data_IF_138546034528
#
_entry.id   IF_138546034528
#
_cell.length_a   1.000
_cell.length_b   1.000
_cell.length_c   1.000
_cell.angle_alpha   90.00
_cell.angle_beta   90.00
_cell.angle_gamma   90.00
#
_symmetry.space_group_name_H-M   'P 1'
#
loop_
_entity.id
_entity.type
_entity.pdbx_description
1 polymer ?
#
# COMPACT_ATOMS: atom_id res chain seq x y z
N UNK A 1 -25.02 -13.36 -1.63
CA UNK A 1 -23.56 -13.14 -1.36
C UNK A 1 -23.78 -13.68 0.44
N UNK A 2 -22.66 -14.26 0.49
CA UNK A 2 -22.80 -14.65 2.15
C UNK A 2 -22.16 -13.33 2.65
N UNK A 3 -22.58 -12.15 3.58
CA UNK A 3 -21.82 -11.67 4.45
C UNK A 3 -21.56 -12.79 5.64
N UNK A 4 -20.40 -13.23 5.66
CA UNK A 4 -19.40 -14.19 6.36
C UNK A 4 -19.58 -12.66 7.55
N UNK A 5 -20.91 -13.22 8.74
CA UNK A 5 -20.71 -12.22 9.94
C UNK A 5 -19.96 -13.12 10.50
N UNK A 6 -18.70 -13.86 10.45
CA UNK A 6 -17.67 -13.60 11.20
C UNK A 6 -17.06 -12.88 11.94
N UNK A 7 -17.40 -12.27 13.07
CA UNK A 7 -16.69 -10.99 13.86
C UNK A 7 -15.90 -12.13 14.41
N UNK A 8 -14.42 -11.59 13.17
CA UNK A 8 -13.20 -12.35 13.60
C UNK A 8 -12.49 -10.98 14.73
N UNK A 9 -13.02 -12.00 16.41
CA UNK A 9 -12.29 -10.98 17.12
C UNK A 9 -11.07 -10.60 17.30
N UNK A 10 -10.32 -10.05 16.70
CA UNK A 10 -8.92 -9.80 16.60
C UNK A 10 -9.03 -8.51 17.82
N UNK A 11 -8.42 -8.56 18.91
CA UNK A 11 -8.19 -7.52 20.29
C UNK A 11 -6.78 -7.37 20.17
N UNK A 12 -6.14 -6.41 19.25
CA UNK A 12 -4.67 -5.62 19.01
C UNK A 12 -4.32 -4.90 20.47
N UNK A 13 -5.03 -4.78 21.15
CA UNK A 13 -5.21 -4.12 22.23
C UNK A 13 -4.29 -4.66 23.71
N UNK A 14 -5.32 -5.53 23.88
CA UNK A 14 -5.04 -6.38 24.97
C UNK A 14 -4.62 -8.09 24.66
N UNK A 15 -4.42 -8.30 23.42
CA UNK A 15 -4.10 -9.58 22.80
C UNK A 15 -2.54 -9.63 23.25
N UNK A 16 -1.54 -10.52 23.33
CA UNK A 16 -0.14 -10.79 22.97
C UNK A 16 0.14 -10.52 22.31
N UNK A 17 1.21 -9.68 21.95
CA UNK A 17 2.21 -9.80 20.71
C UNK A 17 2.61 -10.79 20.21
N UNK A 18 2.42 -10.87 18.82
CA UNK A 18 2.76 -12.71 18.32
C UNK A 18 4.20 -12.50 17.91
N UNK A 19 4.47 -13.50 18.65
CA UNK A 19 6.49 -13.78 18.56
C UNK A 19 6.82 -14.27 16.79
N UNK A 20 7.65 -13.61 16.47
CA UNK A 20 8.40 -14.12 15.41
C UNK A 20 8.42 -15.67 14.90
N UNK A 21 8.27 -16.71 15.87
CA UNK A 21 8.06 -18.01 15.30
C UNK A 21 6.53 -18.59 15.31
N UNK A 22 5.50 -17.73 15.94
CA UNK A 22 4.04 -17.59 16.02
C UNK A 22 3.58 -17.28 14.70
N UNK A 23 4.30 -15.71 14.19
CA UNK A 23 3.94 -15.41 12.57
C UNK A 23 4.50 -16.38 11.91
N UNK A 24 4.88 -16.66 11.73
CA UNK A 24 5.72 -17.84 10.53
C UNK A 24 5.38 -19.15 10.73
N UNK A 25 4.63 -19.49 11.85
CA UNK A 25 3.85 -20.77 11.85
C UNK A 25 2.42 -20.16 10.99
N UNK A 26 2.13 -19.10 11.57
CA UNK A 26 0.39 -18.57 10.81
C UNK A 26 0.55 -18.51 9.49
N UNK A 27 1.71 -17.96 9.09
CA UNK A 27 1.81 -18.20 7.74
C UNK A 27 2.08 -19.07 6.89
N UNK A 28 2.56 -19.84 7.78
CA UNK A 28 2.80 -21.73 6.85
C UNK A 28 1.76 -22.37 7.00
N UNK A 29 0.70 -22.34 8.28
CA UNK A 29 -1.16 -22.32 7.71
C UNK A 29 -1.69 -22.14 6.59
N UNK A 30 -1.97 -20.42 6.78
CA UNK A 30 -2.55 -19.98 5.60
C UNK A 30 -2.10 -20.15 4.52
N UNK A 31 -0.72 -20.63 3.80
CA UNK A 31 0.26 -21.14 2.64
C UNK A 31 -0.72 -22.31 2.64
N UNK A 32 -0.95 -23.65 3.36
CA UNK A 32 -1.39 -24.27 3.31
C UNK A 32 -2.90 -24.49 3.00
N UNK A 33 -3.29 -23.88 3.48
CA UNK A 33 -5.06 -23.79 3.42
C UNK A 33 -4.87 -22.72 1.99
N UNK A 34 -3.91 -21.56 1.22
CA UNK A 34 -4.64 -21.42 -0.09
C UNK A 34 -4.37 -22.79 -1.40
N UNK A 35 -5.47 -22.21 -1.70
CA UNK A 35 -5.21 -23.04 -3.42
C UNK A 35 -4.35 -22.80 -3.87
N UNK A 36 -3.10 -23.67 -4.52
CA UNK A 36 -2.18 -22.86 -5.98
C UNK A 36 -2.58 -22.77 -6.61
N UNK A 37 -3.69 -22.68 -7.13
CA UNK A 37 -4.33 -21.99 -8.49
C UNK A 37 -4.60 -20.40 -8.64
N UNK A 38 -4.92 -20.11 -6.81
CA UNK A 38 -4.85 -18.37 -6.74
C UNK A 38 -3.51 -17.82 -6.82
N UNK A 39 -2.31 -18.41 -7.02
CA UNK A 39 -1.11 -17.71 -7.55
C UNK A 39 -1.49 -17.15 -9.03
N UNK A 40 -1.97 -17.54 -9.66
CA UNK A 40 -2.10 -17.38 -11.21
C UNK A 40 -3.78 -16.65 -11.92
N UNK A 41 -5.05 -17.42 -10.74
CA UNK A 41 -6.06 -16.80 -11.12
C UNK A 41 -6.60 -15.52 -10.08
N UNK A 42 -7.23 -14.29 -10.78
CA UNK A 42 -7.79 -13.59 -9.88
C UNK A 42 -8.70 -14.09 -9.29
N UNK A 43 -9.04 -13.38 -8.19
CA UNK A 43 -10.45 -14.08 -7.46
C UNK A 43 -11.43 -13.21 -8.14
N UNK A 44 -12.46 -14.67 -8.25
CA UNK A 44 -13.96 -13.96 -9.15
C UNK A 44 -14.61 -12.89 -8.93
N UNK A 45 -14.20 -12.21 -7.68
CA UNK A 45 -14.87 -11.00 -7.57
C UNK A 45 -14.24 -10.00 -7.98
N UNK A 46 -13.07 -9.87 -8.62
CA UNK A 46 -12.39 -8.89 -8.96
C UNK A 46 -13.36 -8.52 -10.56
N UNK A 47 -13.38 -7.51 -10.49
CA UNK A 47 -14.08 -7.35 -12.47
C UNK A 47 -12.76 -7.92 -13.59
N UNK A 48 -13.19 -8.49 -14.49
CA UNK A 48 -12.50 -8.43 -15.50
C UNK A 48 -11.31 -7.28 -15.47
N UNK A 49 -10.01 -7.22 -15.76
CA UNK A 49 -9.12 -6.21 -15.95
C UNK A 49 -8.88 -5.87 -17.58
N UNK A 50 -9.92 -4.89 -18.06
CA UNK A 50 -9.90 -4.14 -19.30
C UNK A 50 -8.38 -4.74 -20.01
N UNK A 51 -8.11 -5.49 -21.45
CA UNK A 51 -6.82 -5.23 -21.73
C UNK A 51 -6.28 -3.26 -22.13
N UNK A 52 -4.80 -3.14 -21.68
CA UNK A 52 -4.70 -2.17 -21.77
C UNK A 52 -4.69 -1.30 -23.10
N UNK A 53 -5.77 -0.62 -23.17
CA UNK A 53 -5.47 0.65 -24.41
C UNK A 53 -5.00 1.36 -24.75
N UNK A 54 -3.43 1.03 -25.42
CA UNK A 54 -2.72 2.19 -25.57
C UNK A 54 -2.99 2.42 -27.21
N UNK A 55 -2.35 3.77 -27.21
CA UNK A 55 -2.05 4.30 -28.20
C UNK A 55 -1.23 3.81 -29.37
N UNK A 56 -0.96 3.56 -30.38
CA UNK A 56 -0.30 3.22 -31.64
C UNK A 56 1.05 3.43 -31.53
N UNK A 57 1.23 4.75 -30.93
CA UNK A 57 3.06 5.00 -30.36
C UNK A 57 3.27 4.85 -29.40
N UNK A 58 2.43 4.59 -28.15
CA UNK A 58 2.58 3.60 -26.58
C UNK A 58 3.38 1.94 -27.24
N UNK A 59 2.23 1.54 -27.99
CA UNK A 59 2.56 0.29 -28.49
C UNK A 59 3.88 0.17 -29.36
N UNK A 60 4.11 1.12 -30.13
CA UNK A 60 5.43 0.86 -30.98
C UNK A 60 6.37 1.06 -29.97
N UNK A 61 6.25 2.01 -28.81
CA UNK A 61 7.44 2.50 -27.85
C UNK A 61 7.52 1.41 -27.23
N UNK A 62 6.47 0.42 -26.58
CA UNK A 62 6.95 -0.82 -25.58
C UNK A 62 7.49 -1.76 -26.73
N UNK A 63 6.84 -2.14 -28.07
CA UNK A 63 7.71 -3.16 -28.73
C UNK A 63 9.52 -2.73 -29.07
N UNK A 64 9.46 -1.42 -29.22
CA UNK A 64 10.93 -1.06 -29.28
C UNK A 64 12.07 -1.37 -27.80
N UNK A 65 11.42 -1.05 -27.03
CA UNK A 65 11.88 -1.47 -25.29
C UNK A 65 11.86 -3.33 -25.37
N UNK A 66 11.01 -3.57 -25.85
CA UNK A 66 10.88 -5.33 -25.88
C UNK A 66 11.90 -5.83 -26.78
N UNK A 67 12.62 -5.26 -27.65
CA UNK A 67 13.58 -5.52 -28.56
C UNK A 67 14.97 -4.81 -28.19
N UNK A 68 15.07 -4.04 -27.27
CA UNK A 68 16.46 -3.68 -26.73
C UNK A 68 16.71 -2.43 -27.66
N UNK A 69 15.69 -1.94 -28.36
CA UNK A 69 16.56 -1.01 -29.39
C UNK A 69 16.81 0.43 -28.38
N UNK A 70 18.17 0.91 -29.02
CA UNK A 70 18.10 2.41 -28.38
C UNK A 70 16.61 3.26 -28.87
N UNK A 71 16.94 4.35 -28.03
CA UNK A 71 15.68 5.58 -28.53
C UNK A 71 16.32 6.45 -29.51
N UNK A 72 15.65 6.26 -30.70
CA UNK A 72 16.38 6.78 -31.80
C UNK A 72 15.46 7.86 -32.26
N UNK A 73 15.24 8.85 -32.08
CA UNK A 73 14.08 10.21 -32.36
C UNK A 73 13.64 11.00 -31.34
N UNK A 74 14.68 11.78 -30.57
CA UNK A 74 14.60 12.89 -30.06
C UNK A 74 14.69 13.89 -30.51
N UNK A 75 13.92 15.39 -29.74
CA UNK A 75 14.51 16.62 -30.16
C UNK A 75 15.40 16.97 -30.47
N UNK A 76 15.68 17.12 -31.96
CA UNK A 76 16.58 16.99 -32.23
C UNK A 76 17.19 19.01 -32.55
N UNK A 77 18.44 18.42 -31.93
CA UNK A 77 19.12 20.33 -31.01
C UNK A 77 20.07 21.10 -32.26
N UNK A 78 20.24 19.91 -33.06
CA UNK A 78 21.37 20.37 -34.04
C UNK A 78 20.54 21.87 -35.22
N UNK A 79 19.13 21.70 -34.81
CA UNK A 79 17.99 22.65 -35.80
C UNK A 79 18.91 24.02 -34.65
N UNK A 80 18.95 24.23 -33.80
CA UNK A 80 19.04 25.40 -32.80
C UNK A 80 21.16 25.42 -32.57
N UNK A 81 21.97 24.91 -33.18
CA UNK A 81 22.58 25.41 -33.61
C UNK A 81 23.30 26.07 -34.40
N UNK A 82 24.76 26.88 -34.65
CA UNK A 82 24.80 28.00 -35.53
C UNK A 82 25.35 27.11 -36.90
N UNK A 83 24.35 27.97 -38.11
CA UNK A 83 24.66 27.49 -39.13
C UNK A 83 25.84 27.84 -39.72
N UNK A 84 26.63 26.96 -40.58
CA UNK A 84 27.51 27.40 -41.41
C UNK A 84 27.11 27.45 -42.64
N UNK A 85 28.49 28.29 -43.13
CA UNK A 85 27.79 28.69 -44.67
C UNK A 85 28.21 27.56 -45.53
N UNK A 86 26.90 27.47 -46.27
CA UNK A 86 27.25 26.57 -47.24
C UNK A 86 28.17 26.29 -48.58
N UNK A 87 28.47 24.91 -48.50
CA UNK A 87 29.78 24.35 -49.90
C UNK A 87 29.48 24.80 -51.02
N UNK A 88 28.32 24.04 -51.22
CA UNK A 88 27.74 24.16 -52.66
C UNK A 88 26.80 24.80 -53.11
N UNK A 89 26.47 25.24 -54.55
CA UNK A 89 25.65 26.02 -54.80
C UNK A 89 23.71 25.39 -54.85
N UNK A 90 23.72 24.22 -54.73
CA UNK A 90 22.46 23.75 -54.33
C UNK A 90 22.52 23.59 -52.85
N UNK A 91 22.88 23.57 -52.00
CA UNK A 91 23.07 23.95 -50.58
C UNK A 91 21.95 25.02 -49.99
N UNK A 92 22.73 26.47 -50.69
CA UNK A 92 22.27 27.92 -50.54
C UNK A 92 20.59 27.80 -49.97
N UNK A 93 19.95 26.94 -50.57
CA UNK A 93 18.22 27.35 -50.38
C UNK A 93 18.12 26.25 -48.93
N UNK A 94 18.80 25.45 -48.44
CA UNK A 94 18.45 25.08 -47.47
C UNK A 94 19.06 25.54 -45.98
N UNK A 95 20.17 26.49 -46.63
CA UNK A 95 20.83 27.49 -45.03
C UNK A 95 19.82 28.53 -45.28
N UNK A 96 19.45 28.99 -46.88
CA UNK A 96 18.69 30.30 -46.17
C UNK A 96 17.05 30.04 -46.02
N UNK A 97 16.77 28.77 -46.16
CA UNK A 97 15.21 28.44 -45.50
C UNK A 97 15.46 28.15 -43.58
N UNK A 98 17.39 27.82 -43.19
CA UNK A 98 17.27 27.40 -41.91
C UNK A 98 17.30 29.12 -41.22
N UNK A 99 18.26 29.58 -42.17
CA UNK A 99 18.87 31.21 -41.47
C UNK A 99 17.18 31.84 -40.86
N UNK A 100 16.19 31.98 -42.48
CA UNK A 100 14.71 32.44 -41.75
C UNK A 100 14.39 31.71 -40.36
N UNK A 101 13.95 30.39 -40.35
CA UNK A 101 14.20 29.84 -39.40
C UNK A 101 14.08 30.09 -37.92
N UNK A 102 15.73 30.33 -37.85
CA UNK A 102 16.12 30.71 -36.62
C UNK A 102 16.11 32.19 -36.61
N UNK A 103 15.99 32.76 -37.45
CA UNK A 103 15.98 34.64 -37.38
C UNK A 103 14.49 34.58 -36.88
N UNK A 104 13.39 33.82 -36.96
CA UNK A 104 11.85 33.96 -36.48
C UNK A 104 11.87 33.30 -35.11
N UNK A 105 12.19 31.97 -34.79
CA UNK A 105 12.63 31.79 -33.98
C UNK A 105 12.95 32.75 -32.33
N UNK A 106 14.62 33.40 -33.13
CA UNK A 106 15.11 34.65 -31.84
C UNK A 106 14.45 35.55 -32.10
N UNK A 107 13.56 36.07 -32.99
CA UNK A 107 12.77 37.14 -32.73
C UNK A 107 11.24 36.54 -31.92
N UNK A 108 10.80 35.42 -31.78
CA UNK A 108 9.71 35.16 -31.12
C UNK A 108 10.32 34.56 -29.57
N UNK A 109 11.99 34.45 -29.53
CA UNK A 109 12.54 34.52 -28.25
C UNK A 109 12.73 35.75 -27.35
N UNK A 110 12.76 36.34 -27.89
CA UNK A 110 13.14 37.91 -27.55
C UNK A 110 12.30 38.74 -26.99
N UNK A 111 10.40 38.30 -27.86
CA UNK A 111 9.22 38.78 -27.41
C UNK A 111 8.76 38.10 -26.05
N UNK A 112 9.00 36.22 -26.27
CA UNK A 112 9.14 35.78 -24.49
C UNK A 112 10.18 36.23 -23.99
N UNK A 113 11.16 36.53 -23.94
CA UNK A 113 11.66 36.91 -23.37
C UNK A 113 11.30 38.01 -22.11
N UNK A 114 10.85 39.42 -23.46
CA UNK A 114 10.15 40.54 -23.02
C UNK A 114 9.06 40.35 -21.97
N UNK A 115 8.31 39.15 -22.77
CA UNK A 115 7.00 38.84 -21.63
C UNK A 115 7.47 38.57 -20.41
N UNK A 116 8.25 37.65 -20.35
CA UNK A 116 8.92 37.24 -18.85
C UNK A 116 9.37 38.10 -17.80
N UNK A 117 10.16 38.94 -18.45
CA UNK A 117 10.82 39.70 -17.91
C UNK A 117 10.23 40.62 -16.77
N UNK A 118 9.24 40.72 -17.94
CA UNK A 118 7.80 42.59 -17.38
C UNK A 118 6.67 41.24 -16.23
N UNK A 119 6.08 40.17 -16.60
CA UNK A 119 5.55 39.70 -15.65
C UNK A 119 5.79 38.09 -15.26
N UNK A 120 6.98 37.60 -15.22
CA UNK A 120 7.41 36.32 -15.05
C UNK A 120 7.43 36.71 -13.65
N UNK A 121 8.09 37.41 -13.07
CA UNK A 121 8.20 37.69 -11.36
C UNK A 121 6.81 37.80 -10.83
N UNK A 122 5.64 37.79 -11.25
CA UNK A 122 4.53 38.40 -10.37
C UNK A 122 3.76 37.01 -11.02
N UNK A 123 3.79 36.49 -12.20
CA UNK A 123 3.51 35.01 -12.22
C UNK A 123 3.66 34.05 -11.02
N UNK A 124 5.32 34.09 -11.05
CA UNK A 124 6.23 32.92 -10.06
C UNK A 124 5.13 33.41 -8.63
N UNK A 125 4.92 34.43 -8.43
CA UNK A 125 4.48 34.80 -6.85
C UNK A 125 3.40 34.88 -6.71
N UNK A 126 2.15 34.68 -7.83
CA UNK A 126 0.54 34.13 -7.37
C UNK A 126 1.15 32.75 -7.76
N UNK A 127 1.87 31.80 -9.26
CA UNK A 127 2.00 30.48 -8.44
C UNK A 127 2.09 29.77 -7.02
N UNK A 128 3.29 30.48 -6.47
CA UNK A 128 3.87 30.36 -5.06
C UNK A 128 2.59 30.26 -3.90
N UNK A 129 1.72 31.41 -4.03
CA UNK A 129 0.72 31.39 -3.11
C UNK A 129 -0.54 30.64 -3.28
N UNK A 130 -0.88 30.34 -4.64
CA UNK A 130 -2.00 29.19 -4.93
C UNK A 130 -1.42 27.81 -4.11
N UNK A 131 0.40 27.52 -4.62
CA UNK A 131 0.92 26.23 -4.06
C UNK A 131 0.73 26.22 -2.40
N UNK A 132 0.84 27.76 -1.45
CA UNK A 132 1.27 27.71 -0.55
C UNK A 132 -0.54 27.05 -0.24
N UNK A 133 -1.48 27.98 -0.55
CA UNK A 133 -2.82 27.94 -0.51
C UNK A 133 -2.95 26.14 -0.59
N UNK A 134 -3.22 25.87 -1.76
CA UNK A 134 -2.78 24.17 -1.48
C UNK A 134 -2.33 22.79 -0.88
N UNK A 135 -1.19 23.20 -0.33
CA UNK A 135 -0.28 22.85 1.21
C UNK A 135 -1.33 23.09 2.11
N UNK A 136 -1.51 24.83 2.77
CA UNK A 136 -2.56 24.67 4.01
C UNK A 136 -3.61 23.76 4.01
N UNK A 137 -4.21 23.82 2.61
CA UNK A 137 -5.22 22.62 2.63
C UNK A 137 -5.42 21.28 2.96
N UNK A 138 -4.28 21.10 2.39
CA UNK A 138 -3.77 19.67 2.74
C UNK A 138 -3.41 19.07 3.98
N UNK A 139 -2.72 19.83 4.48
CA UNK A 139 -1.81 19.97 6.43
C UNK A 139 -3.79 19.95 7.04
N UNK A 140 -4.64 20.80 6.92
CA UNK A 140 -5.44 20.56 7.38
C UNK A 140 -6.56 19.47 7.21
N UNK A 141 -6.36 19.26 6.10
CA UNK A 141 -7.06 17.77 6.15
C UNK A 141 -6.14 16.76 6.26
N UNK A 142 -5.41 16.73 6.63
CA UNK A 142 -4.15 15.65 7.12
C UNK A 142 -4.58 15.63 8.93
N UNK A 143 -4.59 16.76 9.34
CA UNK A 143 -4.74 16.91 10.96
C UNK A 143 -5.85 16.37 11.55
N UNK A 144 -7.04 17.28 10.23
CA UNK A 144 -8.46 16.02 10.88
C UNK A 144 -8.61 14.50 10.74
N UNK A 145 -7.90 13.96 9.22
CA UNK A 145 -8.25 12.63 9.26
C UNK A 145 -7.10 12.20 10.30
N UNK A 146 -6.20 12.85 10.89
CA UNK A 146 -5.59 12.17 12.21
C UNK A 146 -6.48 11.91 13.60
N UNK A 147 -6.79 13.35 13.75
CA UNK A 147 -7.98 13.51 14.95
C UNK A 147 -8.95 11.71 14.75
N UNK A 148 -9.48 12.07 13.35
CA UNK A 148 -10.38 10.98 13.53
C UNK A 148 -10.23 9.52 13.45
N UNK A 149 -9.04 9.65 13.24
CA UNK A 149 -8.44 7.82 13.43
C UNK A 149 -7.99 7.75 14.88
N UNK A 150 -7.58 8.73 15.60
CA UNK A 150 -7.32 8.56 16.69
C UNK A 150 -8.75 8.69 17.69
N UNK A 151 -9.43 9.43 17.56
CA UNK A 151 -10.78 9.18 17.97
C UNK A 151 -11.38 7.57 17.67
N UNK A 152 -11.71 6.86 16.84
CA UNK A 152 -11.78 5.82 16.34
C UNK A 152 -10.81 4.65 17.54
N UNK A 153 -9.39 5.30 17.58
CA UNK A 153 -8.25 3.93 17.88
C UNK A 153 -8.50 4.22 19.06
N UNK A 154 -9.09 5.86 19.88
CA UNK A 154 -9.45 5.98 21.67
C UNK A 154 -10.69 4.69 21.57
N UNK A 155 -11.72 5.04 21.10
CA UNK A 155 -12.71 4.26 20.71
C UNK A 155 -12.54 2.56 21.11
N UNK A 156 -12.22 2.17 19.98
CA UNK A 156 -11.41 0.76 19.89
C UNK A 156 -10.92 0.25 21.41
N UNK A 157 -9.26 0.96 21.88
CA UNK A 157 -9.46 0.40 22.86
C UNK A 157 -9.89 0.42 24.27
N UNK A 158 -10.96 1.32 24.18
CA UNK A 158 -11.81 1.40 25.61
C UNK A 158 -12.44 0.60 25.61
N UNK A 159 -13.08 -0.01 24.20
CA UNK A 159 -13.95 -1.38 24.46
C UNK A 159 -13.07 -2.54 24.52
N UNK A 160 -12.19 -2.57 24.19
CA UNK A 160 -11.04 -4.16 24.28
C UNK A 160 -10.57 -3.83 25.83
N UNK A 161 -10.48 -2.62 26.48
CA UNK A 161 -10.05 -2.80 27.94
C UNK A 161 -10.91 -3.12 28.59
N UNK A 162 -12.52 -2.47 28.59
CA UNK A 162 -13.65 -2.72 29.61
C UNK A 162 -13.92 -3.95 29.49
N UNK A 163 -13.72 -4.62 28.03
CA UNK A 163 -13.91 -6.33 28.12
C UNK A 163 -12.60 -7.21 29.00
N UNK A 164 -11.35 -6.87 28.49
CA UNK A 164 -10.26 -7.24 29.06
C UNK A 164 -11.01 -7.97 30.77
N UNK A 165 -11.40 -7.13 31.63
CA UNK A 165 -11.25 -8.10 32.89
C UNK A 165 -11.65 -8.66 33.18
N UNK A 166 -13.78 -9.17 32.41
CA UNK A 166 -14.30 -9.77 32.28
C UNK A 166 -13.79 -11.08 31.84
N UNK A 167 -13.04 -10.99 30.67
CA UNK A 167 -12.15 -11.86 29.87
C UNK A 167 -11.25 -13.26 31.28
N UNK A 168 -10.63 -12.40 31.84
CA UNK A 168 -9.44 -12.79 32.83
C UNK A 168 -10.52 -13.41 33.48
N UNK A 169 -11.22 -12.38 34.27
CA UNK A 169 -12.47 -13.13 35.37
C UNK A 169 -12.72 -14.61 35.00
N UNK A 170 -13.17 -14.37 33.48
CA UNK A 170 -13.90 -16.39 33.13
C UNK A 170 -12.62 -17.21 32.57
N UNK A 171 -11.67 -16.86 32.08
CA UNK A 171 -10.34 -17.42 31.99
C UNK A 171 -9.95 -17.95 33.06
N UNK A 172 -9.80 -17.16 34.29
CA UNK A 172 -9.94 -17.56 35.77
C UNK A 172 -10.27 -18.57 36.47
N UNK A 173 -11.98 -18.51 36.34
CA UNK A 173 -13.15 -19.27 37.05
C UNK A 173 -12.61 -19.97 35.82
N UNK A 174 -12.44 -20.15 34.61
CA UNK A 174 -12.53 -22.35 34.04
C UNK A 174 -11.57 -22.75 34.15
N UNK A 175 -9.98 -22.04 34.44
CA UNK A 175 -9.11 -22.93 35.17
C UNK A 175 -9.32 -23.78 36.52
N UNK A 176 -10.31 -22.74 37.48
CA UNK A 176 -10.29 -22.99 38.54
C UNK A 176 -11.34 -24.36 38.66
N UNK A 177 -12.45 -23.70 37.77
CA UNK A 177 -13.57 -25.26 37.58
C UNK A 177 -13.05 -26.34 37.18
N UNK A 178 -11.95 -26.89 35.70
CA UNK A 178 -11.33 -27.61 35.14
C UNK A 178 -10.32 -28.37 36.69
N UNK A 179 -9.67 -27.53 37.40
CA UNK A 179 -9.04 -27.90 38.52
C UNK A 179 -9.80 -28.60 39.36
N UNK A 180 -10.71 -27.90 39.92
CA UNK A 180 -11.27 -28.60 41.22
C UNK A 180 -12.09 -30.31 40.52
N UNK A 181 -12.50 -30.18 38.98
CA UNK A 181 -12.81 -31.60 38.59
C UNK A 181 -12.16 -32.26 38.45
N UNK A 182 -10.61 -31.92 38.40
CA UNK A 182 -9.30 -32.95 38.03
C UNK A 182 -9.31 -33.65 39.42
N UNK A 183 -9.21 -32.78 40.80
CA UNK A 183 -9.24 -32.74 42.36
C UNK A 183 -10.38 -33.85 42.64
N UNK A 184 -11.27 -33.77 42.36
CA UNK A 184 -12.26 -34.61 42.36
C UNK A 184 -11.95 -35.75 41.87
N UNK A 185 -11.77 -36.25 40.37
CA UNK A 185 -11.62 -37.38 40.12
C UNK A 185 -10.26 -37.90 40.39
N UNK A 186 -9.24 -37.15 41.04
CA UNK A 186 -8.10 -38.02 41.51
C UNK A 186 -8.61 -38.22 42.79
N UNK A 187 -9.09 -37.94 43.88
CA UNK A 187 -9.41 -37.98 45.23
C UNK A 187 -10.43 -39.47 45.04
N UNK A 188 -11.70 -39.36 44.23
CA UNK A 188 -12.57 -40.52 43.88
C UNK A 188 -11.80 -42.04 43.06
N UNK A 189 -10.44 -41.21 42.62
CA UNK A 189 -10.17 -42.90 42.61
C UNK A 189 -9.16 -43.23 43.46
N UNK A 190 -8.62 -42.11 44.17
CA UNK A 190 -7.72 -42.70 45.31
C UNK A 190 -8.70 -43.70 46.72
N UNK A 191 -10.03 -42.80 47.02
CA UNK A 191 -10.41 -43.51 47.29
C UNK A 191 -11.57 -45.44 47.13
N UNK A 192 -11.51 -44.96 45.84
CA UNK A 192 -11.87 -46.23 44.95
C UNK A 192 -10.50 -47.18 45.49
N UNK A 193 -9.20 -46.99 45.13
CA UNK A 193 -8.01 -47.67 45.44
C UNK A 193 -7.98 -48.48 46.91
N UNK A 194 -8.63 -47.56 47.66
CA UNK A 194 -7.97 -47.65 49.02
C UNK A 194 -9.11 -48.72 49.86
N UNK A 195 -10.61 -48.57 49.08
CA UNK A 195 -11.62 -49.71 49.56
C UNK A 195 -11.32 -50.70 49.13
N UNK A 196 -10.51 -51.04 47.91
CA UNK A 196 -10.26 -51.85 46.77
C UNK A 196 -9.18 -53.15 47.78
N UNK A 197 -8.10 -52.15 48.37
CA UNK A 197 -7.47 -52.26 49.19
C UNK A 197 -7.48 -53.04 50.66
N UNK A 198 -8.77 -52.20 51.22
CA UNK A 198 -9.21 -52.91 52.09
C UNK A 198 -10.37 -53.78 52.48
N UNK A 199 -10.83 -53.87 51.24
CA UNK A 199 -11.28 -55.49 50.60
C UNK A 199 -10.49 -56.56 50.26
N UNK A 200 -9.75 -56.35 49.75
CA UNK A 200 -8.83 -57.49 49.99
C UNK A 200 -7.52 -57.65 50.80
N UNK A 201 -7.23 -57.07 51.92
CA UNK A 201 -7.39 -57.83 52.85
C UNK A 201 -8.13 -58.02 54.19
N UNK A 202 -9.33 -58.23 53.81
CA UNK A 202 -10.08 -59.02 54.32
C UNK A 202 -10.77 -58.15 55.89
N UNK A 203 -10.31 -56.99 55.73
CA UNK A 203 -11.66 -56.14 56.42
C UNK A 203 -12.65 -55.47 56.27
N UNK A 204 -13.84 -55.73 57.24
CA UNK A 204 -15.07 -55.48 56.05
C UNK A 204 -15.65 -54.39 57.26
#
# INVERSE_FOLDING_TARGET
MSLISASHDSLPYIDRPLTPATTARVHSLVQAELNPAHSTTPHPSLPTLSPPAFSAFITAELERIAQNQPFTGGVDASRYEAQAAPANDDEWRSALQQAYTTSTHLSNRVTNLTLLSSFGQNSWLIGNSQMEGVLGQLERELVALKEETDVTNRERKRKQVEVQEEMERLERKWKEGVGKVLEIEVASEMVFRETLEKRRAGQS
#
